data_IF_516667361593
#
_entry.id   IF_516667361593
#
_cell.length_a   1.000
_cell.length_b   1.000
_cell.length_c   1.000
_cell.angle_alpha   90.00
_cell.angle_beta   90.00
_cell.angle_gamma   90.00
#
_symmetry.space_group_name_H-M   'P 1'
#
loop_
_entity.id
_entity.type
_entity.pdbx_description
1 polymer ?
#
# COMPACT_ATOMS: atom_id res chain seq x y z
N UNK A 1 -20.32 -7.27 28.72
CA UNK A 1 -21.12 -7.35 26.76
C UNK A 1 -21.45 -5.88 26.53
N UNK A 2 -20.18 -5.65 26.05
CA UNK A 2 -20.24 -4.62 25.09
C UNK A 2 -20.72 -4.73 23.99
N UNK A 3 -21.96 -4.83 22.88
CA UNK A 3 -21.86 -5.01 21.50
C UNK A 3 -21.97 -4.17 20.95
N UNK A 4 -21.33 -4.29 19.75
CA UNK A 4 -21.16 -3.25 18.61
C UNK A 4 -22.65 -3.66 17.60
N UNK A 5 -23.16 -2.96 17.42
CA UNK A 5 -24.45 -2.96 16.20
C UNK A 5 -23.73 -2.76 14.83
N UNK A 6 -23.37 -3.93 14.22
CA UNK A 6 -22.59 -3.84 12.65
C UNK A 6 -24.02 -3.83 11.65
N UNK A 7 -24.20 -2.37 11.97
CA UNK A 7 -24.98 -2.09 10.60
C UNK A 7 -24.54 -2.43 8.97
N UNK A 8 -25.45 -2.92 8.07
CA UNK A 8 -25.12 -3.25 6.97
C UNK A 8 -25.29 -1.95 5.82
N UNK A 9 -24.24 -0.79 6.61
CA UNK A 9 -24.50 0.12 5.83
C UNK A 9 -23.19 0.51 4.86
N UNK A 10 -23.37 0.66 3.85
CA UNK A 10 -22.46 0.62 2.91
C UNK A 10 -22.04 -0.48 2.25
N UNK A 11 -22.25 -1.53 2.20
CA UNK A 11 -21.28 -2.95 1.75
C UNK A 11 -20.31 -2.97 2.35
N UNK A 12 -20.36 -3.19 4.03
CA UNK A 12 -19.67 -3.47 4.61
C UNK A 12 -19.48 -4.80 4.92
N UNK A 13 -20.63 -5.87 4.61
CA UNK A 13 -20.30 -6.85 4.96
C UNK A 13 -21.13 -7.51 3.95
N UNK A 14 -20.95 -7.56 2.50
CA UNK A 14 -21.40 -8.15 1.70
C UNK A 14 -19.91 -9.10 1.45
N UNK A 15 -18.70 -8.82 1.59
CA UNK A 15 -17.73 -9.60 1.67
C UNK A 15 -17.06 -10.34 2.68
N UNK A 16 -18.05 -9.95 3.53
CA UNK A 16 -17.35 -10.26 5.11
C UNK A 16 -16.34 -9.75 5.58
N UNK A 17 -16.34 -9.61 7.07
CA UNK A 17 -15.48 -8.40 7.58
C UNK A 17 -13.67 -9.16 7.60
N UNK A 18 -13.13 -7.74 6.50
CA UNK A 18 -12.16 -7.62 6.28
C UNK A 18 -11.29 -7.25 7.04
N UNK A 19 -10.47 -7.76 7.80
CA UNK A 19 -9.08 -7.34 8.80
C UNK A 19 -8.53 -6.55 7.76
N UNK A 20 -8.58 -5.28 7.54
CA UNK A 20 -7.80 -4.36 6.73
C UNK A 20 -6.63 -3.69 8.23
N UNK A 21 -5.22 -3.73 7.81
CA UNK A 21 -4.32 -3.58 8.37
C UNK A 21 -3.70 -2.01 8.05
N UNK A 22 -3.91 -1.95 6.81
CA UNK A 22 -3.12 -0.47 5.96
C UNK A 22 -4.28 0.37 6.46
N UNK A 23 -3.69 1.23 7.20
CA UNK A 23 -4.30 2.36 7.27
C UNK A 23 -4.05 3.54 5.90
N UNK A 24 -5.42 4.91 6.07
CA UNK A 24 -5.08 5.07 4.52
C UNK A 24 -4.68 4.68 3.33
N UNK A 25 -5.24 3.40 3.37
CA UNK A 25 -4.94 2.54 2.38
C UNK A 25 -5.20 3.40 0.78
N UNK A 26 -5.75 4.28 0.16
CA UNK A 26 -6.29 5.17 -0.52
C UNK A 26 -5.66 6.40 -0.68
N UNK A 27 -4.68 7.00 0.07
CA UNK A 27 -3.97 7.99 0.18
C UNK A 27 -4.82 9.35 0.35
N UNK A 28 -5.68 9.27 0.84
CA UNK A 28 -7.13 10.50 1.06
C UNK A 28 -6.26 11.41 2.21
N UNK A 29 -6.36 12.56 1.65
CA UNK A 29 -5.71 13.87 2.46
C UNK A 29 -4.85 14.28 1.70
N UNK A 30 -4.34 15.45 2.18
CA UNK A 30 -2.79 16.30 1.73
C UNK A 30 -1.86 15.75 3.28
N UNK A 31 -0.52 15.16 1.99
CA UNK A 31 0.36 14.76 3.87
C UNK A 31 0.84 16.22 4.16
N UNK A 32 1.16 16.10 5.40
CA UNK A 32 1.94 17.37 6.19
C UNK A 32 3.79 17.06 5.58
N UNK A 33 4.00 18.65 6.06
CA UNK A 33 5.57 18.64 5.76
C UNK A 33 6.47 17.68 6.31
N UNK A 34 5.96 16.68 7.15
CA UNK A 34 6.50 15.62 7.88
C UNK A 34 7.01 14.28 7.16
N UNK A 35 5.45 14.23 6.58
CA UNK A 35 5.09 12.90 5.99
C UNK A 35 5.46 12.84 5.01
N UNK A 36 5.85 13.80 3.96
CA UNK A 36 6.26 13.83 2.35
C UNK A 36 5.17 13.10 1.63
N UNK A 37 4.86 11.55 1.91
CA UNK A 37 4.31 11.20 0.69
C UNK A 37 2.99 11.09 0.89
N UNK A 38 2.62 10.46 1.96
CA UNK A 38 1.26 10.68 2.32
C UNK A 38 0.72 10.61 3.90
N UNK A 39 -0.81 10.90 4.09
CA UNK A 39 -0.90 11.22 5.55
C UNK A 39 -0.66 9.00 6.13
N UNK A 40 0.28 8.75 7.27
CA UNK A 40 0.56 7.26 7.55
C UNK A 40 1.03 6.80 7.11
N UNK A 41 1.58 7.48 5.74
CA UNK A 41 2.66 6.75 4.96
C UNK A 41 4.27 7.78 4.95
N UNK A 42 5.36 6.99 5.36
CA UNK A 42 6.46 7.59 4.57
C UNK A 42 7.11 6.90 3.75
N UNK A 43 8.22 8.22 3.53
CA UNK A 43 8.88 8.17 1.91
C UNK A 43 10.11 7.21 2.37
N UNK A 44 10.67 6.18 1.20
CA UNK A 44 11.62 5.27 1.33
C UNK A 44 12.82 5.54 0.45
N UNK A 45 13.89 5.25 0.76
CA UNK A 45 15.08 6.34 -0.21
C UNK A 45 15.47 7.50 -0.07
N UNK A 46 16.50 8.15 -0.05
CA UNK A 46 17.01 9.27 -0.14
C UNK A 46 16.46 10.62 -1.29
N UNK A 47 16.46 9.71 -2.51
CA UNK A 47 16.29 10.69 -3.27
C UNK A 47 14.91 10.66 -4.25
N UNK A 48 14.35 10.00 -3.84
CA UNK A 48 12.73 10.05 -4.31
C UNK A 48 12.49 11.15 -4.76
N UNK A 49 11.49 11.66 -5.30
CA UNK A 49 10.18 12.65 -5.41
C UNK A 49 8.97 11.95 -5.21
N UNK A 50 8.12 12.75 -4.00
CA UNK A 50 6.98 11.92 -3.86
C UNK A 50 5.86 13.47 -4.22
N UNK A 51 4.57 13.18 -5.02
CA UNK A 51 3.66 13.74 -4.85
C UNK A 51 1.94 12.92 -4.67
N UNK A 52 0.94 13.76 -3.87
CA UNK A 52 -0.12 13.13 -4.37
C UNK A 52 -0.76 13.43 -6.09
N UNK A 53 -0.90 12.29 -6.31
CA UNK A 53 -0.93 12.56 -8.12
C UNK A 53 -2.69 12.56 -8.77
N UNK A 54 -3.21 12.73 -9.73
CA UNK A 54 -4.49 12.74 -9.99
C UNK A 54 -5.36 11.41 -8.92
N UNK A 55 -6.75 11.40 -8.71
CA UNK A 55 -7.64 10.79 -8.18
C UNK A 55 -8.03 9.93 -9.07
N UNK A 56 -7.65 8.32 -8.29
CA UNK A 56 -7.79 7.33 -8.83
C UNK A 56 -9.39 6.91 -9.00
N UNK A 57 -10.08 6.72 -10.33
CA UNK A 57 -11.75 6.40 -10.05
C UNK A 57 -11.67 4.82 -10.55
N UNK A 58 -12.06 4.28 -9.56
CA UNK A 58 -12.98 3.02 -9.01
C UNK A 58 -14.11 3.10 -9.27
N UNK A 59 -14.74 2.78 -10.41
CA UNK A 59 -16.31 1.88 -10.88
C UNK A 59 -16.55 0.68 -9.93
N UNK A 60 -17.41 0.91 -8.84
CA UNK A 60 -18.06 -0.19 -7.94
C UNK A 60 -19.14 -0.41 -8.61
N UNK A 61 -19.38 -1.75 -9.06
CA UNK A 61 -20.80 -2.04 -9.74
C UNK A 61 -21.61 -2.63 -7.88
N UNK A 62 -22.49 -1.91 -7.68
CA UNK A 62 -23.37 -2.03 -6.16
C UNK A 62 -24.73 -2.22 -6.68
N UNK A 63 -25.52 -2.61 -6.27
CA UNK A 63 -27.21 -2.71 -6.21
C UNK A 63 -27.56 -0.93 -6.36
N UNK A 64 -27.95 -0.09 -7.19
CA UNK A 64 -28.51 1.12 -7.61
C UNK A 64 -27.99 1.79 -7.43
N UNK A 65 -26.35 2.09 -7.36
CA UNK A 65 -26.32 3.58 -7.35
C UNK A 65 -24.36 3.25 -7.71
N UNK A 66 -24.23 3.70 -9.13
CA UNK A 66 -23.03 4.07 -9.34
C UNK A 66 -22.33 4.58 -8.59
N UNK A 67 -21.76 4.69 -7.73
CA UNK A 67 -19.94 5.04 -6.93
C UNK A 67 -19.49 4.77 -7.94
N UNK A 68 -18.75 6.28 -8.04
CA UNK A 68 -17.49 6.70 -8.19
C UNK A 68 -16.84 6.79 -6.90
N UNK A 69 -16.12 6.20 -6.50
CA UNK A 69 -15.08 6.03 -5.13
C UNK A 69 -13.59 6.83 -5.86
N UNK A 70 -13.57 8.31 -5.31
CA UNK A 70 -12.78 8.98 -5.94
C UNK A 70 -11.49 8.51 -4.63
N UNK A 71 -10.53 7.80 -5.53
CA UNK A 71 -9.27 7.58 -4.65
C UNK A 71 -8.00 8.72 -4.89
N UNK A 72 -6.67 9.01 -3.92
CA UNK A 72 -5.85 9.78 -4.78
C UNK A 72 -4.70 9.00 -4.68
N UNK A 73 -4.03 8.88 -5.58
CA UNK A 73 -2.94 7.77 -5.64
C UNK A 73 -1.36 8.90 -5.11
N UNK A 74 -0.46 8.03 -4.67
CA UNK A 74 1.10 8.34 -4.31
C UNK A 74 1.96 8.28 -6.27
N UNK A 75 2.36 9.43 -6.37
CA UNK A 75 3.59 9.21 -7.27
C UNK A 75 4.40 9.66 -7.02
N UNK A 76 5.30 8.58 -7.38
CA UNK A 76 6.67 8.19 -6.72
C UNK A 76 7.41 8.38 -8.00
N UNK A 77 8.96 9.55 -7.87
CA UNK A 77 9.92 9.75 -8.78
C UNK A 77 11.43 9.07 -8.48
N UNK A 78 11.46 8.05 -9.57
CA UNK A 78 13.19 7.33 -8.79
C UNK A 78 13.90 8.21 -10.53
N UNK A 79 14.34 9.22 -9.26
CA UNK A 79 15.82 9.37 -10.74
C UNK A 79 17.35 8.38 -11.15
N UNK A 80 17.06 7.61 -10.05
CA UNK A 80 18.29 6.79 -10.17
C UNK A 80 17.75 5.22 -10.69
N UNK A 81 18.25 4.52 -11.83
CA UNK A 81 18.37 3.20 -11.43
C UNK A 81 19.43 2.51 -10.60
N UNK A 82 18.89 1.26 -9.62
CA UNK A 82 20.05 0.64 -9.08
C UNK A 82 19.94 1.59 -7.49
N UNK A 83 18.88 2.70 -7.46
CA UNK A 83 18.80 3.21 -5.87
C UNK A 83 17.18 2.61 -5.45
N UNK A 84 17.14 2.09 -4.06
CA UNK A 84 15.83 1.73 -3.69
C UNK A 84 14.81 3.13 -2.93
N UNK A 85 14.03 3.08 -4.07
CA UNK A 85 12.90 4.12 -3.40
C UNK A 85 11.82 3.36 -2.81
N UNK A 86 10.58 3.92 -2.35
CA UNK A 86 9.83 3.27 -2.12
C UNK A 86 8.39 4.17 -0.86
N UNK A 87 7.93 3.45 -0.25
CA UNK A 87 6.90 3.94 0.56
C UNK A 87 6.60 3.46 1.58
N UNK A 88 6.48 3.11 2.83
CA UNK A 88 6.30 2.25 4.05
C UNK A 88 4.95 2.68 4.99
N UNK A 89 4.58 1.99 5.89
CA UNK A 89 3.71 2.72 6.66
C UNK A 89 4.17 1.65 8.35
N UNK A 90 3.72 2.72 9.33
CA UNK A 90 4.29 2.04 10.82
C UNK A 90 3.41 1.08 11.39
N UNK A 91 3.33 -0.11 12.14
CA UNK A 91 2.17 -0.02 13.33
C UNK A 91 1.59 -1.17 12.57
N UNK A 92 2.62 -2.24 11.83
CA UNK A 92 1.65 -3.39 11.72
C UNK A 92 2.06 -4.13 12.50
N UNK A 93 1.00 -5.01 13.02
CA UNK A 93 1.16 -6.23 14.02
C UNK A 93 0.98 -7.30 13.00
N UNK A 94 1.90 -8.20 13.44
CA UNK A 94 2.40 -9.35 12.59
C UNK A 94 2.92 -10.88 13.91
N UNK A 95 1.98 -11.66 13.29
CA UNK A 95 2.08 -13.04 13.99
C UNK A 95 2.90 -14.04 13.17
N UNK A 96 4.01 -14.43 14.08
CA UNK A 96 4.72 -15.51 13.65
C UNK A 96 4.24 -16.87 12.28
N UNK A 97 4.26 -17.26 11.71
CA UNK A 97 4.01 -18.41 10.64
C UNK A 97 2.57 -17.76 10.43
N UNK A 98 1.72 -16.47 10.33
CA UNK A 98 0.79 -16.52 9.52
C UNK A 98 0.73 -15.94 8.49
N UNK A 99 0.07 -16.20 7.46
CA UNK A 99 0.35 -15.96 6.12
C UNK A 99 -0.58 -14.28 5.78
N UNK A 100 0.19 -13.55 5.59
CA UNK A 100 -1.02 -12.37 5.05
C UNK A 100 -1.12 -12.07 3.82
N UNK A 101 -2.19 -11.82 3.20
CA UNK A 101 -2.30 -11.28 1.30
C UNK A 101 -1.84 -10.15 0.88
N UNK A 102 -0.84 -9.61 0.63
CA UNK A 102 -0.69 -7.98 0.65
C UNK A 102 -1.06 -7.87 -0.95
N UNK A 103 -2.08 -6.58 -1.41
CA UNK A 103 -2.21 -6.26 -2.27
C UNK A 103 -1.83 -5.02 -2.54
N UNK A 104 -1.78 -4.82 -3.73
CA UNK A 104 -1.57 -3.09 -4.47
C UNK A 104 -2.03 -2.79 -5.98
N UNK A 105 -2.63 -1.61 -6.13
CA UNK A 105 -2.31 -1.04 -7.34
C UNK A 105 -2.10 -0.27 -7.88
N UNK A 106 -1.06 -0.64 -9.16
CA UNK A 106 -0.02 0.45 -9.59
C UNK A 106 -0.07 0.76 -10.98
N UNK A 107 0.50 1.87 -11.50
CA UNK A 107 0.81 2.36 -12.50
C UNK A 107 1.78 2.67 -13.46
N UNK A 108 2.66 2.43 -14.07
CA UNK A 108 4.20 2.79 -14.35
C UNK A 108 4.46 2.72 -16.04
N UNK A 109 5.45 3.21 -16.43
CA UNK A 109 5.39 3.36 -17.68
C UNK A 109 6.29 2.12 -18.34
N UNK A 110 6.90 1.22 -17.66
CA UNK A 110 7.43 0.11 -17.79
C UNK A 110 7.42 -0.47 -16.75
N UNK A 111 7.07 -2.27 -16.88
CA UNK A 111 7.49 -3.12 -15.39
C UNK A 111 8.40 -2.96 -14.82
N UNK A 112 8.07 -2.86 -13.63
CA UNK A 112 8.46 -3.08 -12.21
C UNK A 112 8.84 -3.46 -11.13
N UNK A 113 9.86 -3.79 -10.87
CA UNK A 113 9.94 -5.33 -10.08
C UNK A 113 9.45 -4.34 -8.50
N UNK A 114 8.91 -4.84 -7.93
CA UNK A 114 8.76 -4.11 -6.33
C UNK A 114 8.88 -5.30 -5.35
N UNK A 115 9.66 -5.02 -4.39
CA UNK A 115 9.67 -5.93 -3.49
C UNK A 115 9.10 -5.26 -2.45
N UNK A 116 8.12 -6.16 -1.73
CA UNK A 116 7.28 -5.52 -0.58
C UNK A 116 7.80 -7.03 0.63
N UNK A 117 8.14 -5.72 1.76
CA UNK A 117 8.61 -6.52 3.25
C UNK A 117 7.91 -6.00 4.47
N UNK A 118 7.59 -6.65 5.23
CA UNK A 118 8.05 -6.70 7.05
C UNK A 118 8.96 -6.79 7.52
N UNK A 119 9.13 -6.04 8.17
CA UNK A 119 10.48 -5.23 9.30
C UNK A 119 10.24 -4.49 10.37
N UNK A 120 11.07 -4.48 11.27
CA UNK A 120 11.05 -4.33 12.14
C UNK A 120 11.17 -2.53 11.83
N UNK A 121 10.81 -1.91 12.94
CA UNK A 121 10.82 -0.28 12.77
C UNK A 121 12.43 0.40 12.58
N UNK A 122 13.75 -0.57 12.13
CA UNK A 122 15.08 0.42 11.52
C UNK A 122 15.00 0.03 9.98
N UNK A 123 14.14 -1.61 9.99
CA UNK A 123 14.51 -1.81 8.62
C UNK A 123 15.35 -2.63 8.20
N UNK A 124 16.13 -2.97 9.80
CA UNK A 124 17.12 -3.77 9.56
C UNK A 124 16.83 -5.72 9.77
N UNK A 125 16.11 -5.89 10.27
CA UNK A 125 15.76 -6.76 10.72
C UNK A 125 14.02 -7.33 9.57
N UNK A 126 13.97 -7.93 8.67
CA UNK A 126 13.47 -8.18 8.01
C UNK A 126 12.49 -9.77 8.53
N UNK A 127 11.83 -9.40 8.60
CA UNK A 127 10.77 -10.60 8.89
C UNK A 127 10.37 -11.47 8.21
N UNK A 128 9.92 -11.14 7.20
CA UNK A 128 9.63 -11.65 5.60
C UNK A 128 9.67 -10.54 4.89
N UNK A 129 10.00 -11.27 3.51
CA UNK A 129 9.73 -10.38 2.12
C UNK A 129 9.22 -11.62 0.57
N UNK A 130 8.65 -10.74 -0.13
CA UNK A 130 7.97 -10.96 -1.78
C UNK A 130 8.73 -10.04 -2.69
N UNK A 131 8.64 -10.56 -3.65
CA UNK A 131 8.64 -9.76 -5.05
C UNK A 131 8.00 -10.20 -5.70
N UNK A 132 6.94 -9.16 -6.75
CA UNK A 132 6.36 -9.19 -7.81
C UNK A 132 7.14 -8.08 -8.68
N UNK A 133 6.22 -8.77 -10.62
CA UNK A 133 7.00 -7.88 -11.17
C UNK A 133 5.52 -7.27 -12.24
N UNK A 134 5.02 -6.41 -12.35
CA UNK A 134 4.16 -5.46 -13.05
C UNK A 134 4.12 -3.90 -12.98
N UNK A 135 2.86 -3.41 -13.59
CA UNK A 135 2.96 -2.16 -14.08
C UNK A 135 2.52 -2.07 -15.68
N UNK A 136 2.34 -0.97 -16.06
CA UNK A 136 1.81 -0.81 -17.42
C UNK A 136 1.63 0.76 -17.23
N UNK A 137 1.55 1.18 -18.68
CA UNK A 137 0.11 2.59 -18.78
C UNK A 137 -1.10 2.53 -18.16
N UNK A 138 -1.49 1.16 -17.99
CA UNK A 138 -2.95 1.16 -16.99
C UNK A 138 -2.95 0.60 -15.91
N UNK A 139 -3.57 1.10 -14.87
CA UNK A 139 -3.61 0.06 -13.67
C UNK A 139 -3.87 -0.98 -13.47
N UNK A 140 -2.85 -1.70 -12.65
CA UNK A 140 -2.24 -3.03 -12.80
C UNK A 140 -2.21 -3.17 -11.41
N UNK A 141 -2.95 -4.31 -11.18
CA UNK A 141 -3.18 -5.04 -9.74
C UNK A 141 -1.65 -5.97 -9.28
N UNK A 142 -1.11 -6.12 -8.06
CA UNK A 142 -0.39 -6.94 -7.94
C UNK A 142 -0.81 -7.45 -6.77
N UNK A 143 -0.19 -8.75 -5.69
CA UNK A 143 -0.32 -9.09 -5.06
C UNK A 143 0.72 -10.48 -4.76
N UNK A 144 1.27 -10.00 -3.28
CA UNK A 144 1.77 -11.35 -2.85
C UNK A 144 1.25 -11.64 -1.77
N UNK A 145 1.70 -13.06 -1.44
CA UNK A 145 1.59 -13.68 0.03
C UNK A 145 2.80 -13.14 0.68
N UNK A 146 3.51 -12.96 2.18
CA UNK A 146 3.66 -12.43 3.31
C UNK A 146 3.86 -13.66 4.58
N UNK A 147 4.63 -14.24 4.83
CA UNK A 147 4.88 -15.24 5.88
C UNK A 147 6.02 -14.79 6.95
N UNK A 148 5.72 -13.60 8.02
CA UNK A 148 6.65 -13.66 8.78
C UNK A 148 7.37 -14.53 10.00
N UNK A 149 8.58 -14.66 9.49
CA UNK A 149 9.75 -15.60 10.80
C UNK A 149 9.39 -14.80 12.06
N UNK A 150 8.98 -13.66 12.66
CA UNK A 150 8.65 -13.30 13.82
C UNK A 150 7.74 -12.80 14.48
N UNK A 151 6.61 -12.54 15.06
CA UNK A 151 5.88 -12.13 15.62
C UNK A 151 6.70 -10.22 15.74
N UNK A 152 5.75 -9.54 15.47
CA UNK A 152 6.26 -8.06 15.81
C UNK A 152 4.77 -7.22 16.43
N UNK A 153 4.75 -6.18 17.02
CA UNK A 153 3.39 -5.44 17.79
C UNK A 153 3.28 -4.31 16.74
N UNK A 154 4.31 -4.21 16.09
CA UNK A 154 4.77 -2.53 15.76
C UNK A 154 5.85 -2.75 14.43
N UNK A 155 5.61 -3.77 13.33
CA UNK A 155 6.44 -3.87 12.39
C UNK A 155 6.05 -2.56 11.65
N UNK A 156 7.19 -2.83 10.68
CA UNK A 156 6.80 -1.54 9.36
C UNK A 156 6.29 -2.61 7.90
N UNK A 157 5.55 -2.19 7.09
CA UNK A 157 5.28 -2.18 5.79
C UNK A 157 6.12 -1.75 5.00
N UNK A 158 7.03 -2.38 4.10
CA UNK A 158 7.62 -1.46 3.29
C UNK A 158 7.53 -1.90 1.88
N UNK A 159 7.51 -0.53 0.81
CA UNK A 159 7.54 -1.28 -0.19
C UNK A 159 8.52 -0.35 -0.97
N UNK A 160 9.47 -1.17 -2.17
CA UNK A 160 10.12 -0.71 -2.64
C UNK A 160 10.58 -1.07 -3.87
N UNK A 161 11.37 -0.21 -4.81
CA UNK A 161 12.03 -0.92 -6.13
C UNK A 161 12.85 0.28 -6.68
N UNK A 162 13.79 -0.63 -7.60
CA UNK A 162 14.82 -0.21 -7.98
C UNK A 162 15.20 0.72 -9.49
N UNK A 163 14.21 0.57 -9.74
CA UNK A 163 13.60 0.92 -11.62
C UNK A 163 14.08 2.47 -11.76
N UNK A 164 14.48 3.31 -12.18
CA UNK A 164 14.28 4.83 -12.59
C UNK A 164 12.99 4.51 -13.75
N UNK A 165 12.11 5.98 -13.13
CA UNK A 165 11.68 6.32 -13.69
C UNK A 165 9.59 6.80 -12.75
N UNK A 166 8.39 6.86 -12.85
CA UNK A 166 7.32 7.01 -12.30
C UNK A 166 6.67 6.00 -12.08
N UNK A 167 6.61 5.85 -11.02
CA UNK A 167 5.46 4.89 -10.35
C UNK A 167 4.51 5.70 -9.32
N UNK A 168 3.12 5.09 -10.19
CA UNK A 168 1.97 5.81 -9.17
C UNK A 168 1.24 4.65 -8.31
N UNK A 169 1.36 4.84 -7.30
CA UNK A 169 0.02 3.63 -6.32
C UNK A 169 -0.97 4.34 -6.12
N UNK A 170 -2.11 3.31 -6.50
CA UNK A 170 -3.42 3.99 -6.13
C UNK A 170 -4.03 3.37 -4.90
N UNK A 171 -3.62 2.29 -4.61
CA UNK A 171 -4.13 1.92 -3.15
C UNK A 171 -3.37 0.82 -2.93
N UNK A 172 -3.30 0.20 -1.39
CA UNK A 172 -2.54 -0.92 -0.76
C UNK A 172 -3.28 -1.42 0.17
N UNK A 173 -3.50 -2.43 0.13
CA UNK A 173 -4.18 -3.66 1.45
C UNK A 173 -3.10 -4.57 1.63
N UNK A 174 -3.33 -5.15 3.51
CA UNK A 174 -2.74 -6.29 3.90
C UNK A 174 -3.48 -6.77 4.58
#
# INVERSE_FOLDING_TARGET
LFGCNLEHTRSCIYTGLSAQMVRNRKFAGKPTACEGCAIEWFPLGERGVFALDEPYTRHGEGYHMKRTLECNSVGIFNPYCGEAVGMGQHGITISQGQPYLFGMVVKTQESVKFTVSLTDRTGKNVYCCATSVGGGDDWTRLEVELTPQAADSDADLRICWENAGYVCVGAVSL
#
